data_IF_485120765536
#
_entry.id   IF_485120765536
#
_cell.length_a   1.000
_cell.length_b   1.000
_cell.length_c   1.000
_cell.angle_alpha   90.00
_cell.angle_beta   90.00
_cell.angle_gamma   90.00
#
_symmetry.space_group_name_H-M   'P 1'
#
loop_
_entity.id
_entity.type
_entity.pdbx_description
1 polymer ?
2 water ?
#
# COMPACT_ATOMS: atom_id res chain seq x y z
N UNK A 1 -1.30 2.31 13.30
CA UNK A 1 -1.03 1.66 14.63
C UNK A 1 -2.00 0.51 14.85
N UNK A 2 -1.63 -0.41 15.73
CA UNK A 2 -2.50 -1.57 16.10
C UNK A 2 -3.40 -1.09 17.23
N UNK A 3 -4.48 -1.83 17.43
CA UNK A 3 -5.53 -1.61 18.44
C UNK A 3 -4.93 -1.78 19.83
N UNK A 4 -4.86 -0.72 20.64
CA UNK A 4 -4.38 -0.81 22.05
C UNK A 4 -5.13 -1.94 22.76
N UNK A 5 -6.37 -2.22 22.37
CA UNK A 5 -7.23 -3.18 23.11
C UNK A 5 -6.62 -4.59 23.04
N UNK A 6 -5.89 -4.90 21.97
CA UNK A 6 -5.28 -6.25 21.78
C UNK A 6 -4.05 -6.41 22.70
N UNK A 7 -3.68 -5.39 23.47
CA UNK A 7 -2.64 -5.48 24.53
C UNK A 7 -3.27 -5.63 25.91
N UNK A 8 -4.59 -5.59 26.04
CA UNK A 8 -5.23 -5.56 27.37
C UNK A 8 -5.76 -6.95 27.72
N UNK A 9 -5.15 -7.62 28.70
CA UNK A 9 -5.67 -8.88 29.29
C UNK A 9 -7.14 -8.64 29.65
N UNK A 10 -7.38 -7.49 30.30
CA UNK A 10 -8.66 -6.96 30.81
C UNK A 10 -9.83 -7.27 29.85
N UNK A 11 -9.71 -6.99 28.57
CA UNK A 11 -10.88 -7.04 27.64
C UNK A 11 -11.02 -8.44 27.02
N UNK A 12 -10.27 -9.43 27.51
CA UNK A 12 -10.34 -10.83 27.03
C UNK A 12 -9.51 -11.05 25.79
N UNK A 13 -8.41 -10.31 25.67
CA UNK A 13 -7.45 -10.40 24.54
C UNK A 13 -6.06 -10.71 25.11
N UNK A 14 -5.37 -11.69 24.51
CA UNK A 14 -4.06 -12.20 24.97
C UNK A 14 -2.94 -11.41 24.31
N UNK A 15 -2.16 -10.59 25.06
CA UNK A 15 -1.03 -9.86 24.47
C UNK A 15 0.09 -10.72 23.86
N UNK A 16 0.09 -12.03 24.10
CA UNK A 16 1.05 -12.97 23.47
C UNK A 16 0.92 -12.89 21.94
N UNK A 17 -0.29 -12.65 21.41
CA UNK A 17 -0.52 -12.52 19.95
C UNK A 17 0.39 -11.41 19.42
N UNK A 18 0.51 -10.30 20.16
CA UNK A 18 1.36 -9.14 19.78
C UNK A 18 2.81 -9.60 19.83
N UNK A 19 3.18 -10.23 20.96
CA UNK A 19 4.55 -10.72 21.21
C UNK A 19 4.97 -11.68 20.10
N UNK A 20 4.12 -12.65 19.78
CA UNK A 20 4.36 -13.59 18.67
C UNK A 20 4.59 -12.81 17.36
N UNK A 21 3.80 -11.76 17.07
CA UNK A 21 3.90 -11.02 15.79
C UNK A 21 5.25 -10.28 15.76
N UNK A 22 5.64 -9.67 16.88
CA UNK A 22 6.99 -9.05 17.05
C UNK A 22 8.11 -10.07 16.72
N UNK A 23 8.01 -11.28 17.27
CA UNK A 23 8.98 -12.37 17.02
C UNK A 23 9.09 -12.59 15.50
N UNK A 24 7.94 -12.70 14.83
CA UNK A 24 7.85 -13.07 13.40
C UNK A 24 8.42 -11.94 12.55
N UNK A 25 8.36 -10.71 13.08
CA UNK A 25 8.96 -9.52 12.45
C UNK A 25 10.40 -9.36 12.91
N UNK A 26 10.91 -10.24 13.78
CA UNK A 26 12.29 -10.17 14.33
C UNK A 26 12.49 -8.75 14.85
N UNK A 27 11.65 -8.38 15.80
CA UNK A 27 11.57 -7.02 16.37
C UNK A 27 11.34 -7.13 17.89
N UNK A 28 11.45 -6.03 18.61
CA UNK A 28 11.35 -6.02 20.10
C UNK A 28 10.07 -6.71 20.54
N UNK A 29 10.21 -7.76 21.37
CA UNK A 29 9.14 -8.43 22.16
C UNK A 29 9.01 -7.73 23.52
N UNK A 30 10.09 -7.11 24.00
CA UNK A 30 10.12 -6.43 25.32
C UNK A 30 9.14 -5.24 25.25
N UNK A 31 9.10 -4.54 24.12
CA UNK A 31 8.22 -3.35 23.86
C UNK A 31 6.75 -3.67 24.17
N UNK A 32 6.32 -4.94 24.10
CA UNK A 32 4.87 -5.27 24.34
C UNK A 32 4.56 -5.03 25.82
N UNK A 33 5.50 -5.30 26.73
CA UNK A 33 5.38 -5.05 28.19
C UNK A 33 5.48 -3.54 28.46
N UNK A 34 6.48 -2.87 27.89
CA UNK A 34 6.62 -1.39 27.92
C UNK A 34 5.24 -0.76 27.66
N UNK A 35 4.54 -1.19 26.60
CA UNK A 35 3.27 -0.57 26.13
C UNK A 35 2.18 -0.88 27.16
N UNK A 36 2.16 -2.09 27.70
CA UNK A 36 1.13 -2.50 28.72
C UNK A 36 1.32 -1.59 29.95
N UNK A 37 2.56 -1.41 30.40
CA UNK A 37 2.92 -0.58 31.58
C UNK A 37 2.47 0.87 31.34
N UNK A 38 2.69 1.41 30.14
CA UNK A 38 2.27 2.80 29.77
C UNK A 38 0.73 2.86 29.70
N UNK A 39 0.08 1.94 28.98
CA UNK A 39 -1.39 1.94 28.87
C UNK A 39 -1.98 2.01 30.28
N UNK A 40 -1.49 1.18 31.21
CA UNK A 40 -2.05 1.09 32.59
C UNK A 40 -1.94 2.45 33.28
N UNK A 41 -0.75 3.06 33.32
CA UNK A 41 -0.54 4.44 33.86
C UNK A 41 -1.66 5.36 33.36
N UNK A 42 -1.77 5.44 32.04
CA UNK A 42 -2.66 6.37 31.29
C UNK A 42 -4.11 6.14 31.73
N UNK A 43 -4.57 4.89 31.77
CA UNK A 43 -5.98 4.56 32.15
C UNK A 43 -6.19 4.92 33.62
N UNK A 44 -5.17 4.78 34.48
CA UNK A 44 -5.27 5.23 35.90
C UNK A 44 -5.47 6.75 35.93
N UNK A 45 -4.68 7.54 35.20
CA UNK A 45 -4.90 9.01 35.15
C UNK A 45 -6.30 9.25 34.57
N UNK A 46 -6.63 8.59 33.46
CA UNK A 46 -7.94 8.63 32.76
C UNK A 46 -9.06 8.46 33.80
N UNK A 47 -8.82 7.55 34.75
CA UNK A 47 -9.71 7.29 35.91
C UNK A 47 -9.39 8.28 37.04
N UNK A 48 -8.11 8.54 37.30
CA UNK A 48 -7.63 9.39 38.43
C UNK A 48 -8.18 10.81 38.27
N UNK A 49 -8.73 11.13 37.09
CA UNK A 49 -9.56 12.36 36.84
C UNK A 49 -10.93 12.16 37.50
N UNK A 50 -11.64 11.08 37.15
CA UNK A 50 -13.05 10.83 37.54
C UNK A 50 -13.17 10.54 39.05
N UNK A 51 -12.05 10.29 39.73
CA UNK A 51 -11.97 10.30 41.22
C UNK A 51 -12.20 11.73 41.74
N UNK A 52 -11.50 12.72 41.16
CA UNK A 52 -11.57 14.16 41.57
C UNK A 52 -12.77 14.84 40.89
N UNK A 53 -13.36 14.22 39.85
CA UNK A 53 -14.66 14.67 39.29
C UNK A 53 -15.75 14.45 40.34
N UNK A 54 -15.88 13.22 40.85
CA UNK A 54 -16.97 12.79 41.78
C UNK A 54 -16.78 13.45 43.16
N UNK A 55 -15.56 13.41 43.73
CA UNK A 55 -15.19 14.09 45.00
C UNK A 55 -15.44 15.60 44.84
N UNK A 56 -15.21 16.20 43.66
CA UNK A 56 -15.52 17.62 43.36
C UNK A 56 -17.05 17.85 43.41
N UNK A 57 -17.82 16.95 42.77
CA UNK A 57 -19.30 17.01 42.70
C UNK A 57 -19.91 16.46 44.00
N UNK A 58 -19.11 15.75 44.82
CA UNK A 58 -19.51 15.25 46.16
C UNK A 58 -19.53 16.42 47.16
N UNK A 59 -18.48 17.26 47.16
CA UNK A 59 -18.44 18.48 48.02
C UNK A 59 -19.73 19.27 47.78
N UNK A 60 -20.09 19.46 46.50
CA UNK A 60 -21.25 20.28 46.04
C UNK A 60 -22.50 19.96 46.89
N UNK A 61 -22.85 18.68 47.08
CA UNK A 61 -24.18 18.32 47.67
C UNK A 61 -24.09 18.28 49.20
N UNK A 62 -23.63 19.36 49.85
CA UNK A 62 -23.84 19.53 51.32
C UNK A 62 -25.30 19.97 51.55
N UNK A 74 -13.01 28.06 56.96
CA UNK A 74 -13.08 27.36 55.64
C UNK A 74 -12.61 25.91 55.77
N UNK A 75 -13.33 25.12 56.60
CA UNK A 75 -13.10 23.67 56.78
C UNK A 75 -13.80 22.89 55.65
N UNK A 76 -14.47 23.58 54.71
CA UNK A 76 -15.20 22.96 53.56
C UNK A 76 -15.03 23.78 52.26
N UNK A 77 -15.15 25.11 52.29
CA UNK A 77 -15.17 25.95 51.05
C UNK A 77 -13.81 25.84 50.34
N UNK A 78 -12.73 25.61 51.09
CA UNK A 78 -11.35 25.47 50.53
C UNK A 78 -11.15 24.06 49.95
N UNK A 79 -12.05 23.11 50.26
CA UNK A 79 -12.01 21.72 49.75
C UNK A 79 -12.48 21.69 48.28
N UNK A 80 -13.55 22.41 47.95
CA UNK A 80 -14.11 22.51 46.58
C UNK A 80 -13.25 23.44 45.71
N UNK A 81 -12.23 24.08 46.29
CA UNK A 81 -11.18 24.86 45.55
C UNK A 81 -10.19 23.89 44.89
N UNK A 82 -9.47 23.10 45.70
CA UNK A 82 -8.34 22.23 45.26
C UNK A 82 -8.81 21.15 44.27
N UNK A 83 -10.08 20.72 44.38
CA UNK A 83 -10.66 19.59 43.58
C UNK A 83 -10.88 20.02 42.11
N UNK A 84 -10.76 21.31 41.80
CA UNK A 84 -10.75 21.82 40.40
C UNK A 84 -9.31 22.02 39.95
N UNK A 85 -8.45 22.54 40.83
CA UNK A 85 -6.97 22.65 40.62
C UNK A 85 -6.42 21.26 40.31
N UNK A 86 -6.97 20.24 40.97
CA UNK A 86 -6.66 18.80 40.75
C UNK A 86 -7.06 18.43 39.32
N UNK A 87 -8.37 18.48 39.00
CA UNK A 87 -8.96 17.94 37.75
C UNK A 87 -8.48 18.69 36.50
N UNK A 88 -7.74 19.79 36.65
CA UNK A 88 -7.00 20.41 35.51
C UNK A 88 -5.51 20.01 35.57
N UNK A 89 -4.95 19.84 36.76
CA UNK A 89 -3.54 19.37 36.95
C UNK A 89 -3.41 17.93 36.44
N UNK A 90 -4.33 17.05 36.82
CA UNK A 90 -4.31 15.59 36.49
C UNK A 90 -4.68 15.39 35.01
N UNK A 91 -5.51 16.27 34.44
CA UNK A 91 -5.85 16.23 33.00
C UNK A 91 -4.59 16.50 32.16
N UNK A 92 -3.61 17.23 32.67
CA UNK A 92 -2.33 17.50 31.95
C UNK A 92 -1.52 16.20 31.92
N UNK A 93 -1.48 15.50 33.06
CA UNK A 93 -0.80 14.20 33.24
C UNK A 93 -1.36 13.18 32.25
N UNK A 94 -2.69 13.13 32.09
CA UNK A 94 -3.41 12.24 31.13
C UNK A 94 -2.87 12.52 29.73
N UNK A 95 -2.78 13.80 29.34
CA UNK A 95 -2.20 14.23 28.04
C UNK A 95 -0.79 13.63 27.88
N UNK A 96 0.08 13.80 28.88
CA UNK A 96 1.49 13.34 28.84
C UNK A 96 1.52 11.81 28.66
N UNK A 97 0.68 11.08 29.39
CA UNK A 97 0.62 9.61 29.35
C UNK A 97 0.24 9.17 27.93
N UNK A 98 -0.84 9.73 27.37
CA UNK A 98 -1.35 9.45 26.01
C UNK A 98 -0.19 9.59 25.02
N UNK A 99 0.52 10.71 25.11
CA UNK A 99 1.65 11.09 24.23
C UNK A 99 2.76 10.04 24.34
N UNK A 100 3.17 9.65 25.54
CA UNK A 100 4.30 8.71 25.73
C UNK A 100 3.88 7.31 25.27
N UNK A 101 2.61 6.96 25.44
CA UNK A 101 2.05 5.67 24.97
C UNK A 101 2.12 5.64 23.44
N UNK A 102 1.87 6.77 22.79
CA UNK A 102 1.89 6.91 21.30
C UNK A 102 3.29 6.57 20.81
N UNK A 103 4.33 7.02 21.52
CA UNK A 103 5.75 6.91 21.10
C UNK A 103 6.21 5.44 21.00
N UNK A 104 5.64 4.52 21.77
CA UNK A 104 6.06 3.09 21.73
C UNK A 104 5.14 2.35 20.76
N UNK A 105 3.83 2.49 20.95
CA UNK A 105 2.78 1.80 20.16
C UNK A 105 2.98 2.11 18.67
N UNK A 106 3.43 3.31 18.33
CA UNK A 106 3.79 3.73 16.94
C UNK A 106 4.77 2.74 16.33
N UNK A 107 5.70 2.22 17.13
CA UNK A 107 6.86 1.41 16.66
C UNK A 107 6.45 -0.04 16.36
N UNK A 108 5.22 -0.45 16.72
CA UNK A 108 4.77 -1.86 16.64
C UNK A 108 4.14 -2.08 15.28
N UNK A 109 4.57 -3.14 14.60
CA UNK A 109 4.10 -3.51 13.25
C UNK A 109 2.73 -4.10 13.37
N UNK A 110 2.03 -4.27 12.25
CA UNK A 110 0.67 -4.87 12.18
C UNK A 110 0.82 -6.35 12.55
N UNK A 111 -0.26 -6.98 12.98
CA UNK A 111 -0.25 -8.40 13.40
C UNK A 111 -0.05 -9.28 12.18
N UNK A 112 0.97 -10.11 12.21
CA UNK A 112 1.33 -10.96 11.05
C UNK A 112 0.37 -12.14 11.01
N UNK A 113 -0.45 -12.24 9.97
CA UNK A 113 -1.33 -13.41 9.72
C UNK A 113 -0.52 -14.69 9.84
N UNK A 114 -1.12 -15.75 10.37
CA UNK A 114 -0.47 -17.05 10.63
C UNK A 114 -0.02 -17.72 9.33
N UNK A 115 -0.73 -17.50 8.22
CA UNK A 115 -0.39 -18.13 6.92
C UNK A 115 0.93 -17.58 6.36
N UNK A 116 1.51 -16.55 6.97
CA UNK A 116 2.75 -15.91 6.47
C UNK A 116 3.95 -16.81 6.81
N UNK A 117 4.80 -17.16 5.81
CA UNK A 117 6.07 -17.82 6.09
C UNK A 117 6.98 -17.01 7.03
N UNK A 118 7.47 -17.63 8.09
CA UNK A 118 8.30 -16.96 9.13
C UNK A 118 9.77 -17.16 8.77
N UNK A 119 10.47 -16.05 8.59
CA UNK A 119 11.87 -16.02 8.10
C UNK A 119 12.30 -14.56 8.02
N UNK A 120 13.60 -14.27 7.93
CA UNK A 120 14.10 -12.87 7.94
C UNK A 120 14.61 -12.46 6.54
N UNK A 121 14.77 -13.41 5.62
CA UNK A 121 15.37 -13.11 4.30
C UNK A 121 14.32 -13.36 3.23
N UNK A 122 14.09 -12.37 2.36
CA UNK A 122 13.22 -12.51 1.16
C UNK A 122 13.79 -13.62 0.27
N UNK A 123 15.08 -13.93 0.39
CA UNK A 123 15.72 -15.10 -0.27
C UNK A 123 14.84 -16.34 -0.10
N UNK A 124 14.16 -16.43 1.06
CA UNK A 124 13.35 -17.59 1.48
C UNK A 124 11.87 -17.36 1.16
N UNK A 125 11.54 -16.31 0.38
CA UNK A 125 10.16 -16.11 -0.10
C UNK A 125 9.66 -17.43 -0.70
N UNK A 126 8.45 -17.80 -0.33
CA UNK A 126 7.83 -19.10 -0.66
C UNK A 126 7.08 -18.92 -1.98
N UNK A 127 7.62 -19.42 -3.08
CA UNK A 127 6.82 -19.57 -4.33
C UNK A 127 5.58 -20.41 -4.01
N UNK A 128 4.41 -20.00 -4.46
CA UNK A 128 3.18 -20.78 -4.17
C UNK A 128 2.42 -21.11 -5.45
N UNK A 129 2.70 -20.46 -6.58
CA UNK A 129 1.95 -20.71 -7.84
C UNK A 129 2.76 -20.29 -9.07
N UNK A 130 2.64 -21.07 -10.15
CA UNK A 130 3.28 -20.82 -11.46
C UNK A 130 2.20 -20.74 -12.52
N UNK A 131 2.47 -20.07 -13.63
CA UNK A 131 1.52 -20.04 -14.77
C UNK A 131 2.25 -19.60 -16.04
N UNK A 132 1.97 -20.29 -17.15
CA UNK A 132 2.44 -19.89 -18.49
C UNK A 132 3.67 -20.66 -18.93
N UNK A 133 3.81 -20.81 -20.25
CA UNK A 133 4.93 -21.52 -20.92
C UNK A 133 6.00 -20.48 -21.25
N UNK A 134 7.11 -20.55 -20.54
CA UNK A 134 8.17 -19.51 -20.58
C UNK A 134 9.01 -19.65 -21.87
N UNK A 135 9.23 -18.54 -22.57
CA UNK A 135 10.07 -18.45 -23.79
C UNK A 135 11.55 -18.40 -23.41
N UNK A 136 12.40 -18.99 -24.26
CA UNK A 136 13.87 -19.03 -24.10
C UNK A 136 14.54 -18.69 -25.44
N UNK A 137 15.72 -18.07 -25.38
CA UNK A 137 16.64 -17.91 -26.54
C UNK A 137 16.79 -19.27 -27.21
N UNK A 138 16.32 -19.40 -28.45
CA UNK A 138 16.57 -20.58 -29.32
C UNK A 138 17.81 -20.29 -30.16
N UNK A 139 18.29 -21.27 -30.95
CA UNK A 139 19.39 -21.03 -31.87
C UNK A 139 18.96 -20.07 -32.99
N UNK A 140 17.67 -20.16 -33.38
CA UNK A 140 17.02 -19.34 -34.42
C UNK A 140 17.04 -17.85 -34.08
N UNK A 141 16.77 -17.49 -32.81
CA UNK A 141 16.63 -16.07 -32.37
C UNK A 141 17.19 -15.90 -30.96
N UNK A 142 18.29 -15.17 -30.83
CA UNK A 142 18.77 -14.66 -29.52
C UNK A 142 17.74 -13.63 -29.02
N UNK A 143 17.17 -13.88 -27.85
CA UNK A 143 16.10 -13.05 -27.27
C UNK A 143 16.75 -11.79 -26.69
N UNK A 144 16.36 -10.62 -27.21
CA UNK A 144 16.87 -9.28 -26.79
C UNK A 144 16.15 -8.85 -25.51
N UNK A 145 16.79 -7.96 -24.76
CA UNK A 145 16.26 -7.38 -23.50
C UNK A 145 15.48 -6.09 -23.81
N UNK A 146 14.67 -5.65 -22.84
CA UNK A 146 13.74 -4.51 -23.03
C UNK A 146 14.54 -3.29 -23.45
N UNK A 147 15.71 -3.06 -22.85
CA UNK A 147 16.55 -1.85 -23.13
C UNK A 147 16.79 -1.77 -24.64
N UNK A 148 17.27 -2.85 -25.25
CA UNK A 148 17.67 -2.87 -26.69
C UNK A 148 16.41 -2.85 -27.57
N UNK A 149 15.31 -3.46 -27.13
CA UNK A 149 14.04 -3.53 -27.91
C UNK A 149 13.34 -2.16 -27.95
N UNK A 150 13.44 -1.37 -26.88
CA UNK A 150 12.96 0.05 -26.88
C UNK A 150 13.76 0.87 -27.89
N UNK A 151 15.10 0.77 -27.90
CA UNK A 151 15.94 1.48 -28.89
C UNK A 151 15.53 1.06 -30.31
N UNK A 152 15.44 -0.24 -30.57
CA UNK A 152 15.17 -0.77 -31.93
C UNK A 152 13.78 -0.38 -32.41
N UNK A 153 12.78 -0.38 -31.52
CA UNK A 153 11.36 -0.09 -31.86
C UNK A 153 11.16 1.41 -32.09
N UNK A 154 12.04 2.25 -31.52
CA UNK A 154 11.95 3.72 -31.56
C UNK A 154 10.73 4.24 -30.83
N UNK A 155 10.46 3.78 -29.60
CA UNK A 155 9.21 4.14 -28.87
C UNK A 155 9.50 4.92 -27.58
N UNK A 156 10.75 5.21 -27.26
CA UNK A 156 11.11 6.07 -26.13
C UNK A 156 12.41 6.77 -26.46
N UNK A 157 12.47 8.09 -26.23
CA UNK A 157 13.76 8.82 -26.29
C UNK A 157 14.25 8.97 -24.85
N UNK A 158 15.10 8.04 -24.43
CA UNK A 158 15.77 8.08 -23.10
C UNK A 158 16.94 9.07 -23.14
N UNK A 159 17.54 9.31 -24.31
CA UNK A 159 18.75 10.18 -24.44
C UNK A 159 18.30 11.64 -24.29
N UNK A 160 17.38 12.08 -25.15
CA UNK A 160 16.80 13.44 -25.15
C UNK A 160 16.03 13.65 -23.84
N UNK A 161 15.31 12.63 -23.39
CA UNK A 161 14.72 12.63 -22.04
C UNK A 161 15.74 13.03 -20.99
N UNK A 162 16.96 12.49 -21.07
CA UNK A 162 17.99 12.61 -20.00
C UNK A 162 18.53 14.05 -19.96
N UNK A 163 18.85 14.62 -21.12
CA UNK A 163 19.27 16.05 -21.24
C UNK A 163 18.19 16.97 -20.64
N UNK A 164 16.91 16.66 -20.91
CA UNK A 164 15.72 17.48 -20.51
C UNK A 164 15.44 17.31 -19.00
N UNK A 165 15.24 16.09 -18.49
CA UNK A 165 14.65 15.82 -17.15
C UNK A 165 15.71 15.30 -16.18
N UNK A 166 16.97 15.31 -16.59
CA UNK A 166 18.05 14.63 -15.85
C UNK A 166 17.90 13.13 -15.96
N UNK A 167 18.60 12.39 -15.10
CA UNK A 167 18.94 10.97 -15.29
C UNK A 167 17.68 10.12 -15.19
N UNK A 168 17.59 9.07 -16.02
CA UNK A 168 16.45 8.12 -16.09
C UNK A 168 15.24 8.81 -16.73
N UNK A 169 15.42 10.02 -17.27
CA UNK A 169 14.33 10.79 -17.88
C UNK A 169 14.05 10.30 -19.28
N UNK A 170 12.79 10.07 -19.62
CA UNK A 170 12.41 9.51 -20.94
C UNK A 170 11.13 10.16 -21.49
N UNK A 171 11.09 10.31 -22.81
CA UNK A 171 9.85 10.53 -23.59
C UNK A 171 9.25 9.16 -23.95
N UNK A 172 7.92 8.99 -23.89
CA UNK A 172 7.22 7.95 -24.66
C UNK A 172 6.97 8.53 -26.05
N UNK A 173 7.03 7.71 -27.10
CA UNK A 173 6.98 8.17 -28.50
C UNK A 173 6.18 7.20 -29.36
N UNK A 174 5.55 7.73 -30.41
CA UNK A 174 4.79 6.96 -31.41
C UNK A 174 4.02 5.86 -30.76
N UNK A 175 4.24 4.61 -31.18
CA UNK A 175 3.45 3.46 -30.70
C UNK A 175 3.78 3.17 -29.23
N UNK A 176 4.86 3.75 -28.66
CA UNK A 176 5.15 3.67 -27.22
C UNK A 176 4.05 4.31 -26.37
N UNK A 177 3.61 5.50 -26.77
CA UNK A 177 2.55 6.28 -26.09
C UNK A 177 1.22 5.52 -26.28
N UNK A 178 0.90 5.15 -27.53
CA UNK A 178 -0.32 4.37 -27.87
C UNK A 178 -0.40 3.11 -26.99
N UNK A 179 0.75 2.44 -26.79
CA UNK A 179 0.82 1.19 -25.97
C UNK A 179 0.59 1.51 -24.50
N UNK A 180 1.32 2.49 -23.99
CA UNK A 180 1.15 2.95 -22.59
C UNK A 180 -0.35 3.22 -22.37
N UNK A 181 -0.97 3.93 -23.31
CA UNK A 181 -2.39 4.36 -23.21
C UNK A 181 -3.30 3.14 -23.36
N UNK A 182 -2.94 2.20 -24.24
CA UNK A 182 -3.66 0.93 -24.48
C UNK A 182 -3.75 0.13 -23.18
N UNK A 183 -2.64 0.06 -22.46
CA UNK A 183 -2.53 -0.70 -21.19
C UNK A 183 -3.36 0.02 -20.10
N UNK A 184 -3.32 1.35 -20.06
CA UNK A 184 -4.04 2.13 -19.01
C UNK A 184 -5.54 1.87 -19.18
N UNK A 185 -6.04 1.88 -20.42
CA UNK A 185 -7.49 1.78 -20.70
C UNK A 185 -7.95 0.31 -20.65
N UNK A 186 -7.11 -0.60 -21.11
CA UNK A 186 -7.33 -2.05 -20.94
C UNK A 186 -7.48 -2.36 -19.45
N UNK A 187 -6.60 -1.81 -18.60
CA UNK A 187 -6.61 -2.06 -17.15
C UNK A 187 -7.87 -1.49 -16.51
N UNK A 188 -8.20 -0.24 -16.84
CA UNK A 188 -9.36 0.47 -16.26
C UNK A 188 -10.65 -0.27 -16.66
N UNK A 189 -10.79 -0.68 -17.93
CA UNK A 189 -11.99 -1.45 -18.35
C UNK A 189 -11.94 -2.83 -17.70
N UNK A 190 -10.80 -3.51 -17.71
CA UNK A 190 -10.63 -4.82 -17.04
C UNK A 190 -11.26 -4.78 -15.64
N UNK A 191 -10.91 -3.74 -14.87
CA UNK A 191 -11.29 -3.58 -13.45
C UNK A 191 -12.72 -3.06 -13.33
N UNK A 192 -13.15 -2.17 -14.23
CA UNK A 192 -14.54 -1.63 -14.21
C UNK A 192 -15.49 -2.80 -14.40
N UNK A 193 -15.12 -3.80 -15.21
CA UNK A 193 -15.93 -5.04 -15.40
C UNK A 193 -15.99 -5.85 -14.10
N UNK A 194 -15.08 -5.64 -13.16
CA UNK A 194 -15.08 -6.43 -11.90
C UNK A 194 -15.46 -5.54 -10.72
N UNK A 195 -16.34 -4.55 -10.94
CA UNK A 195 -17.03 -3.86 -9.84
C UNK A 195 -16.26 -2.67 -9.32
N UNK A 196 -15.20 -2.25 -10.01
CA UNK A 196 -14.33 -1.12 -9.60
C UNK A 196 -14.83 0.19 -10.20
N UNK A 197 -14.59 1.27 -9.45
CA UNK A 197 -14.86 2.68 -9.83
C UNK A 197 -13.51 3.34 -10.02
N UNK A 198 -13.26 3.90 -11.21
CA UNK A 198 -12.07 4.70 -11.54
C UNK A 198 -11.90 5.84 -10.55
N UNK A 199 -10.65 6.18 -10.22
CA UNK A 199 -10.25 7.33 -9.40
C UNK A 199 -8.86 7.77 -9.83
N UNK A 200 -8.69 9.04 -10.19
CA UNK A 200 -7.37 9.63 -10.52
C UNK A 200 -7.09 10.69 -9.48
N UNK A 201 -6.11 10.49 -8.59
CA UNK A 201 -5.86 11.44 -7.52
C UNK A 201 -5.01 12.58 -8.06
N UNK A 202 -4.88 13.67 -7.28
CA UNK A 202 -3.86 14.68 -7.53
C UNK A 202 -2.51 14.01 -7.26
N UNK A 203 -1.50 14.40 -8.03
CA UNK A 203 -0.11 13.88 -7.89
C UNK A 203 0.57 14.62 -6.74
N UNK A 204 -0.06 15.67 -6.22
CA UNK A 204 0.36 16.39 -4.99
C UNK A 204 -0.31 15.75 -3.78
N UNK A 205 0.36 15.85 -2.63
CA UNK A 205 -0.24 15.50 -1.32
C UNK A 205 0.54 16.21 -0.21
N UNK A 206 -0.21 16.77 0.74
CA UNK A 206 0.32 17.58 1.85
C UNK A 206 1.05 16.63 2.81
N UNK A 207 2.24 17.02 3.24
CA UNK A 207 3.14 16.18 4.09
C UNK A 207 2.37 15.71 5.34
N UNK A 208 1.58 16.59 5.95
CA UNK A 208 0.73 16.28 7.14
C UNK A 208 -0.04 14.98 6.89
N UNK A 209 -0.61 14.86 5.68
CA UNK A 209 -1.54 13.76 5.28
C UNK A 209 -0.70 12.54 4.90
N UNK A 210 0.34 12.74 4.10
CA UNK A 210 1.30 11.67 3.72
C UNK A 210 1.71 10.90 4.98
N UNK A 211 2.03 11.64 6.06
CA UNK A 211 2.47 11.11 7.38
C UNK A 211 1.67 9.85 7.74
N UNK A 212 0.34 9.94 7.67
CA UNK A 212 -0.61 8.86 8.08
C UNK A 212 -0.77 7.82 6.95
N UNK A 213 -0.38 8.13 5.72
CA UNK A 213 -0.35 7.13 4.60
C UNK A 213 1.07 7.02 4.04
N UNK A 221 10.59 10.89 3.58
CA UNK A 221 11.41 11.78 2.71
C UNK A 221 12.29 10.92 1.77
N UNK A 222 11.69 9.87 1.19
CA UNK A 222 12.19 9.12 0.00
C UNK A 222 11.40 9.57 -1.25
N UNK A 223 10.72 10.72 -1.12
CA UNK A 223 9.83 11.31 -2.15
C UNK A 223 10.40 12.65 -2.60
N UNK A 224 9.93 13.14 -3.73
CA UNK A 224 10.17 14.52 -4.22
C UNK A 224 9.31 15.48 -3.39
N UNK A 225 9.87 16.64 -3.03
CA UNK A 225 9.11 17.76 -2.42
C UNK A 225 8.76 18.76 -3.53
N UNK A 226 7.50 19.21 -3.56
CA UNK A 226 7.07 20.28 -4.49
C UNK A 226 6.81 21.55 -3.68
N UNK A 227 7.39 22.67 -4.11
CA UNK A 227 7.28 24.00 -3.47
C UNK A 227 6.66 24.96 -4.48
N UNK A 228 6.01 26.02 -3.98
CA UNK A 228 5.25 27.00 -4.78
C UNK A 228 3.99 27.39 -4.03
N UNK A 229 2.82 27.16 -4.62
CA UNK A 229 1.51 27.52 -4.01
C UNK A 229 1.32 26.70 -2.72
N UNK A 230 0.94 27.38 -1.63
CA UNK A 230 0.56 26.79 -0.33
C UNK A 230 1.71 26.12 0.40
N UNK A 231 1.36 25.18 1.27
CA UNK A 231 2.27 24.32 2.06
C UNK A 231 3.16 23.49 1.13
N UNK A 232 4.37 23.16 1.59
CA UNK A 232 5.26 22.17 0.96
C UNK A 232 4.49 20.86 0.83
N UNK A 233 4.51 20.26 -0.35
CA UNK A 233 3.80 18.99 -0.66
C UNK A 233 4.79 18.01 -1.27
N UNK A 234 4.44 16.72 -1.23
CA UNK A 234 5.22 15.65 -1.90
C UNK A 234 4.56 15.28 -3.24
N UNK A 235 5.37 14.90 -4.22
CA UNK A 235 4.94 14.06 -5.37
C UNK A 235 4.68 12.62 -4.87
N UNK A 236 3.59 12.01 -5.33
CA UNK A 236 3.20 10.64 -4.90
C UNK A 236 4.08 9.59 -5.58
N UNK A 237 4.48 8.58 -4.79
CA UNK A 237 5.21 7.37 -5.26
C UNK A 237 4.21 6.34 -5.80
N UNK A 238 2.96 6.39 -5.37
CA UNK A 238 1.92 5.43 -5.81
C UNK A 238 0.53 6.03 -5.56
N UNK A 239 -0.41 5.75 -6.46
CA UNK A 239 -1.86 6.04 -6.32
C UNK A 239 -2.35 5.57 -4.94
N UNK A 240 -1.77 4.51 -4.38
CA UNK A 240 -2.14 3.95 -3.05
C UNK A 240 -2.14 5.07 -1.99
N UNK A 241 -1.21 6.04 -2.06
CA UNK A 241 -1.05 7.09 -1.02
C UNK A 241 -2.24 8.06 -1.01
N UNK A 242 -2.61 8.74 -2.12
CA UNK A 242 -3.82 9.57 -2.15
C UNK A 242 -5.06 8.73 -1.84
N UNK A 243 -5.14 7.51 -2.40
CA UNK A 243 -6.25 6.55 -2.14
C UNK A 243 -5.98 5.84 -0.80
N UNK A 244 -6.19 6.56 0.29
CA UNK A 244 -5.92 6.14 1.69
C UNK A 244 -6.27 7.37 2.53
N UNK A 245 -5.71 8.53 2.18
CA UNK A 245 -6.15 9.85 2.67
C UNK A 245 -7.63 10.07 2.30
N UNK A 246 -8.04 9.72 1.06
CA UNK A 246 -9.47 9.73 0.64
C UNK A 246 -10.22 8.84 1.63
N UNK A 247 -11.28 9.38 2.25
CA UNK A 247 -12.13 8.74 3.30
C UNK A 247 -11.56 8.95 4.70
N UNK A 248 -10.55 9.82 4.89
CA UNK A 248 -10.05 10.25 6.23
C UNK A 248 -11.18 10.83 7.10
N UNK A 249 -11.20 10.47 8.37
CA UNK A 249 -12.17 10.99 9.37
C UNK A 249 -13.61 10.66 8.99
N UNK A 250 -13.85 9.77 8.05
CA UNK A 250 -15.23 9.49 7.61
C UNK A 250 -15.74 8.23 8.28
N UNK A 251 -17.06 8.09 8.35
CA UNK A 251 -17.75 6.82 8.68
C UNK A 251 -18.11 6.15 7.36
N UNK A 252 -17.91 4.85 7.24
CA UNK A 252 -18.41 4.10 6.06
C UNK A 252 -19.44 3.12 6.60
N UNK A 253 -20.59 3.07 5.95
CA UNK A 253 -21.78 2.28 6.36
C UNK A 253 -21.56 0.85 5.83
N UNK A 254 -21.84 -0.22 6.60
CA UNK A 254 -21.80 -1.60 6.09
C UNK A 254 -22.39 -1.87 4.70
N UNK A 255 -23.41 -1.12 4.30
CA UNK A 255 -24.08 -1.25 2.97
C UNK A 255 -23.16 -0.70 1.88
N UNK A 256 -22.27 0.25 2.21
CA UNK A 256 -21.29 0.83 1.24
C UNK A 256 -20.20 -0.21 0.94
N UNK A 257 -19.61 -0.78 1.99
CA UNK A 257 -18.50 -1.78 1.92
C UNK A 257 -19.03 -3.06 1.28
N UNK A 258 -18.23 -3.80 0.48
CA UNK A 258 -16.85 -3.42 0.15
C UNK A 258 -16.77 -2.36 -0.95
N UNK A 259 -15.74 -1.52 -0.88
CA UNK A 259 -15.47 -0.47 -1.88
C UNK A 259 -14.32 -0.93 -2.78
N UNK A 260 -14.49 -0.80 -4.09
CA UNK A 260 -13.44 -1.15 -5.09
C UNK A 260 -13.12 0.09 -5.92
N UNK A 261 -11.91 0.63 -5.76
CA UNK A 261 -11.36 1.74 -6.57
C UNK A 261 -10.22 1.24 -7.45
N UNK A 262 -10.31 1.52 -8.76
CA UNK A 262 -9.21 1.41 -9.73
C UNK A 262 -8.43 2.73 -9.75
N UNK A 263 -7.41 2.84 -8.90
CA UNK A 263 -6.57 4.06 -8.81
C UNK A 263 -5.77 4.24 -10.09
N UNK A 264 -5.78 5.40 -10.73
CA UNK A 264 -4.84 5.66 -11.86
C UNK A 264 -4.04 6.93 -11.56
N UNK A 265 -2.72 6.92 -11.76
CA UNK A 265 -1.86 8.12 -11.67
C UNK A 265 -0.47 7.88 -12.25
N UNK A 266 0.20 8.98 -12.60
CA UNK A 266 1.68 9.09 -12.65
C UNK A 266 2.23 8.88 -11.24
N UNK A 267 3.47 8.40 -11.16
CA UNK A 267 4.19 8.08 -9.91
C UNK A 267 5.61 8.60 -10.00
N UNK A 268 6.13 9.09 -8.88
CA UNK A 268 7.46 9.74 -8.76
C UNK A 268 8.20 9.04 -7.61
N UNK A 269 9.25 8.31 -7.96
CA UNK A 269 10.15 7.57 -7.02
C UNK A 269 11.55 8.19 -7.17
N UNK A 270 12.19 8.55 -6.06
CA UNK A 270 13.57 9.09 -6.09
C UNK A 270 14.55 7.94 -6.39
N UNK A 271 14.32 6.76 -5.83
CA UNK A 271 15.20 5.57 -5.95
C UNK A 271 15.01 4.91 -7.32
N UNK A 272 16.10 4.84 -8.12
CA UNK A 272 16.15 4.21 -9.46
C UNK A 272 17.61 3.99 -9.89
N UNK A 279 21.74 6.50 -19.99
CA UNK A 279 20.57 7.12 -20.66
C UNK A 279 19.90 6.09 -21.59
N UNK A 280 19.59 4.89 -21.07
CA UNK A 280 18.92 3.78 -21.81
C UNK A 280 17.99 3.02 -20.84
N UNK A 281 16.74 2.73 -21.25
CA UNK A 281 15.75 1.90 -20.51
C UNK A 281 14.62 2.69 -19.84
N UNK A 282 13.44 2.08 -19.68
CA UNK A 282 12.23 2.71 -19.04
C UNK A 282 11.70 1.82 -17.92
N UNK A 283 12.49 0.85 -17.45
CA UNK A 283 12.10 -0.12 -16.39
C UNK A 283 12.44 0.45 -15.02
N UNK A 284 13.65 1.00 -14.91
CA UNK A 284 14.25 1.52 -13.66
C UNK A 284 14.25 3.05 -13.74
N UNK A 285 13.11 3.70 -13.46
CA UNK A 285 12.88 5.13 -13.83
C UNK A 285 12.33 5.95 -12.65
N UNK A 286 12.43 7.28 -12.74
CA UNK A 286 11.95 8.25 -11.72
C UNK A 286 10.44 8.53 -11.85
N UNK A 287 9.87 8.47 -13.06
CA UNK A 287 8.44 8.78 -13.33
C UNK A 287 7.80 7.64 -14.12
N UNK A 288 6.61 7.20 -13.73
CA UNK A 288 5.89 6.11 -14.44
C UNK A 288 4.39 6.15 -14.10
N UNK A 289 3.57 5.41 -14.84
CA UNK A 289 2.10 5.36 -14.64
C UNK A 289 1.76 3.98 -14.10
N UNK A 290 0.61 3.88 -13.43
CA UNK A 290 0.26 2.73 -12.57
C UNK A 290 -1.24 2.68 -12.28
N UNK A 291 -1.88 1.58 -12.67
CA UNK A 291 -3.22 1.18 -12.16
C UNK A 291 -2.99 0.41 -10.87
N UNK A 292 -3.75 0.75 -9.82
CA UNK A 292 -3.71 0.12 -8.49
C UNK A 292 -5.10 -0.39 -8.17
N UNK A 293 -5.23 -1.59 -7.62
CA UNK A 293 -6.45 -2.01 -6.92
C UNK A 293 -6.34 -1.50 -5.50
N UNK A 294 -7.31 -0.72 -5.04
CA UNK A 294 -7.40 -0.27 -3.63
C UNK A 294 -8.77 -0.65 -3.12
N UNK A 295 -8.87 -1.47 -2.06
CA UNK A 295 -10.17 -2.01 -1.59
C UNK A 295 -10.36 -1.75 -0.10
N UNK A 296 -11.56 -1.30 0.27
CA UNK A 296 -11.98 -1.19 1.69
C UNK A 296 -13.01 -2.28 1.95
N UNK A 297 -12.89 -2.93 3.11
CA UNK A 297 -13.90 -3.91 3.59
C UNK A 297 -14.24 -3.54 5.04
N UNK A 298 -15.27 -4.18 5.59
CA UNK A 298 -15.51 -4.17 7.04
C UNK A 298 -14.48 -5.06 7.73
N UNK A 299 -14.30 -4.94 9.06
CA UNK A 299 -13.25 -5.71 9.75
C UNK A 299 -13.61 -7.10 10.30
N UNK A 300 -14.78 -7.64 9.95
CA UNK A 300 -15.31 -8.91 10.53
C UNK A 300 -15.49 -9.95 9.40
N UNK A 301 -15.87 -11.18 9.76
CA UNK A 301 -16.35 -12.25 8.85
C UNK A 301 -15.26 -12.63 7.81
N UNK A 302 -13.98 -12.40 8.13
CA UNK A 302 -12.83 -12.74 7.25
C UNK A 302 -12.89 -11.95 5.94
N UNK A 303 -13.65 -10.85 5.88
CA UNK A 303 -13.92 -10.07 4.64
C UNK A 303 -12.62 -9.63 3.96
N UNK A 304 -11.67 -9.03 4.69
CA UNK A 304 -10.40 -8.52 4.09
C UNK A 304 -9.57 -9.68 3.53
N UNK A 305 -9.51 -10.79 4.24
CA UNK A 305 -8.79 -12.01 3.77
C UNK A 305 -9.47 -12.56 2.52
N UNK A 306 -10.79 -12.49 2.42
CA UNK A 306 -11.46 -12.90 1.17
C UNK A 306 -11.10 -11.91 0.06
N UNK A 307 -11.10 -10.59 0.32
CA UNK A 307 -10.78 -9.53 -0.69
C UNK A 307 -9.34 -9.68 -1.19
N UNK A 308 -8.41 -10.13 -0.32
CA UNK A 308 -6.98 -10.29 -0.70
C UNK A 308 -6.92 -11.36 -1.79
N UNK A 309 -7.71 -12.42 -1.66
CA UNK A 309 -7.72 -13.50 -2.67
C UNK A 309 -8.33 -12.89 -3.94
N UNK A 310 -9.47 -12.22 -3.82
CA UNK A 310 -10.18 -11.56 -4.94
C UNK A 310 -9.20 -10.69 -5.75
N UNK A 311 -8.46 -9.81 -5.08
CA UNK A 311 -7.56 -8.84 -5.76
C UNK A 311 -6.43 -9.61 -6.45
N UNK A 312 -5.98 -10.70 -5.82
CA UNK A 312 -4.84 -11.52 -6.28
C UNK A 312 -5.24 -12.36 -7.51
N UNK A 313 -6.47 -12.88 -7.52
CA UNK A 313 -7.14 -13.47 -8.69
C UNK A 313 -7.24 -12.43 -9.82
N UNK A 314 -7.60 -11.18 -9.52
CA UNK A 314 -7.68 -10.10 -10.54
C UNK A 314 -6.32 -9.82 -11.16
N UNK A 315 -5.26 -9.85 -10.35
CA UNK A 315 -3.89 -9.55 -10.83
C UNK A 315 -3.47 -10.70 -11.74
N UNK A 316 -3.79 -11.91 -11.30
CA UNK A 316 -3.56 -13.16 -12.05
C UNK A 316 -4.29 -13.13 -13.39
N UNK A 317 -5.61 -12.96 -13.39
CA UNK A 317 -6.42 -12.99 -14.64
C UNK A 317 -5.84 -12.02 -15.69
N UNK A 318 -5.30 -10.88 -15.25
CA UNK A 318 -4.80 -9.75 -16.09
C UNK A 318 -3.48 -10.08 -16.80
N UNK A 319 -2.49 -10.56 -16.07
CA UNK A 319 -1.21 -11.06 -16.66
C UNK A 319 -1.49 -12.31 -17.52
N UNK A 320 -2.52 -13.10 -17.19
CA UNK A 320 -2.96 -14.24 -18.05
C UNK A 320 -3.59 -13.74 -19.37
N UNK A 321 -4.36 -12.65 -19.34
CA UNK A 321 -4.95 -12.02 -20.55
C UNK A 321 -3.82 -11.50 -21.44
N UNK A 322 -2.80 -10.91 -20.81
CA UNK A 322 -1.60 -10.45 -21.53
C UNK A 322 -0.75 -11.66 -21.96
N UNK A 323 -1.02 -12.85 -21.43
CA UNK A 323 -0.26 -14.12 -21.72
C UNK A 323 1.21 -13.96 -21.33
N UNK A 324 1.46 -13.30 -20.19
CA UNK A 324 2.83 -13.18 -19.60
C UNK A 324 2.98 -14.22 -18.50
N UNK A 325 3.89 -15.19 -18.66
CA UNK A 325 4.15 -16.17 -17.60
C UNK A 325 4.61 -15.46 -16.31
N UNK A 326 4.24 -16.04 -15.17
CA UNK A 326 4.57 -15.49 -13.85
C UNK A 326 4.59 -16.59 -12.80
N UNK A 327 5.04 -16.20 -11.62
CA UNK A 327 4.97 -16.98 -10.36
C UNK A 327 4.56 -16.02 -9.23
N UNK A 328 3.79 -16.55 -8.28
CA UNK A 328 3.32 -15.86 -7.06
C UNK A 328 4.21 -16.30 -5.88
N UNK A 329 4.90 -15.37 -5.23
CA UNK A 329 5.68 -15.63 -3.98
C UNK A 329 4.95 -14.99 -2.81
N UNK A 330 4.85 -15.69 -1.66
CA UNK A 330 4.43 -15.09 -0.37
C UNK A 330 5.65 -14.53 0.35
N UNK A 331 5.54 -13.31 0.88
CA UNK A 331 6.68 -12.52 1.44
C UNK A 331 6.89 -12.95 2.89
N UNK A 332 8.13 -13.25 3.27
CA UNK A 332 8.45 -13.72 4.65
C UNK A 332 8.10 -12.62 5.66
N UNK A 333 7.64 -13.03 6.83
CA UNK A 333 7.24 -12.16 7.97
C UNK A 333 8.33 -11.11 8.22
N UNK A 334 9.59 -11.50 8.06
CA UNK A 334 10.77 -10.63 8.24
C UNK A 334 10.80 -9.48 7.26
N UNK A 335 10.12 -9.58 6.13
CA UNK A 335 10.19 -8.56 5.05
C UNK A 335 8.90 -7.74 4.98
N UNK A 336 7.83 -8.11 5.68
CA UNK A 336 6.62 -7.26 5.78
C UNK A 336 7.02 -5.90 6.39
N UNK A 337 6.61 -4.82 5.72
CA UNK A 337 6.59 -3.44 6.24
C UNK A 337 5.51 -3.34 7.34
N UNK A 338 5.48 -2.21 8.05
CA UNK A 338 4.70 -2.02 9.30
C UNK A 338 3.20 -2.08 9.01
N UNK A 339 2.73 -1.67 7.83
CA UNK A 339 1.26 -1.64 7.57
C UNK A 339 0.77 -3.05 7.17
N UNK A 340 1.57 -3.86 6.45
CA UNK A 340 1.12 -5.13 5.85
C UNK A 340 1.04 -6.22 6.93
N UNK A 341 -0.10 -6.91 7.00
CA UNK A 341 -0.33 -8.11 7.84
C UNK A 341 0.05 -9.36 7.04
N UNK A 342 0.08 -9.22 5.72
CA UNK A 342 0.40 -10.31 4.77
C UNK A 342 0.56 -9.69 3.37
N UNK A 343 1.31 -10.35 2.49
CA UNK A 343 1.71 -9.78 1.17
C UNK A 343 2.14 -10.88 0.21
N UNK A 344 1.64 -10.85 -1.03
CA UNK A 344 2.16 -11.61 -2.19
C UNK A 344 2.81 -10.67 -3.21
N UNK A 345 3.71 -11.20 -4.03
CA UNK A 345 4.26 -10.54 -5.24
C UNK A 345 3.97 -11.44 -6.43
N UNK A 346 3.50 -10.87 -7.54
CA UNK A 346 3.46 -11.58 -8.84
C UNK A 346 4.73 -11.21 -9.59
N UNK A 347 5.68 -12.13 -9.70
CA UNK A 347 6.94 -11.90 -10.44
C UNK A 347 6.73 -12.50 -11.82
N UNK A 348 6.94 -11.74 -12.89
CA UNK A 348 6.69 -12.18 -14.28
C UNK A 348 8.01 -12.47 -14.98
N UNK A 349 7.95 -13.31 -16.01
CA UNK A 349 9.12 -13.93 -16.70
C UNK A 349 9.71 -12.93 -17.71
N UNK A 350 10.99 -12.64 -17.58
CA UNK A 350 11.76 -11.77 -18.49
C UNK A 350 12.71 -12.69 -19.25
N UNK A 351 12.31 -13.18 -20.43
CA UNK A 351 13.02 -14.26 -21.10
C UNK A 351 14.47 -13.99 -21.56
N UNK A 352 14.86 -12.77 -21.91
CA UNK A 352 16.24 -12.52 -22.36
C UNK A 352 17.23 -12.86 -21.23
N UNK A 353 16.90 -12.50 -19.99
CA UNK A 353 17.76 -12.64 -18.79
C UNK A 353 17.34 -13.85 -17.97
N UNK A 354 16.29 -14.54 -18.41
CA UNK A 354 15.73 -15.74 -17.72
C UNK A 354 15.54 -15.46 -16.23
N UNK A 355 14.97 -14.30 -15.89
CA UNK A 355 14.64 -13.90 -14.50
C UNK A 355 13.14 -13.63 -14.42
N UNK A 356 12.55 -13.81 -13.24
CA UNK A 356 11.24 -13.23 -12.88
C UNK A 356 11.46 -11.88 -12.22
N UNK A 357 10.75 -10.82 -12.61
CA UNK A 357 10.81 -9.52 -11.89
C UNK A 357 9.41 -9.13 -11.38
N UNK A 358 9.41 -8.45 -10.22
CA UNK A 358 8.22 -7.90 -9.50
C UNK A 358 7.44 -6.94 -10.42
N UNK A 359 6.20 -7.31 -10.78
CA UNK A 359 5.20 -6.49 -11.52
C UNK A 359 3.95 -6.24 -10.66
N UNK A 360 3.78 -6.94 -9.55
CA UNK A 360 2.60 -6.75 -8.65
C UNK A 360 3.03 -6.93 -7.20
N UNK A 361 2.55 -6.07 -6.30
CA UNK A 361 2.51 -6.32 -4.84
C UNK A 361 1.06 -6.23 -4.40
N UNK A 362 0.62 -7.18 -3.58
CA UNK A 362 -0.77 -7.34 -3.12
C UNK A 362 -0.75 -7.45 -1.59
N UNK A 363 -1.21 -6.42 -0.89
CA UNK A 363 -1.16 -6.29 0.59
C UNK A 363 -2.56 -6.18 1.19
N UNK A 364 -2.77 -6.88 2.30
CA UNK A 364 -3.85 -6.59 3.27
C UNK A 364 -3.18 -5.91 4.47
N UNK A 365 -3.49 -4.62 4.67
CA UNK A 365 -3.01 -3.79 5.82
C UNK A 365 -4.08 -3.70 6.93
N UNK A 366 -5.20 -4.40 6.80
CA UNK A 366 -6.31 -4.43 7.80
C UNK A 366 -6.58 -3.01 8.33
N UNK A 367 -6.71 -2.82 9.65
CA UNK A 367 -7.16 -1.53 10.23
C UNK A 367 -5.97 -0.66 10.62
N UNK A 368 -4.78 -0.94 10.10
CA UNK A 368 -3.55 -0.28 10.57
C UNK A 368 -3.53 1.21 10.16
N UNK A 369 -3.76 1.52 8.87
CA UNK A 369 -3.86 2.93 8.41
C UNK A 369 -5.21 3.50 8.85
N UNK A 370 -6.29 2.76 8.61
CA UNK A 370 -7.69 3.13 8.96
C UNK A 370 -7.73 3.76 10.35
N UNK A 371 -7.07 3.14 11.34
CA UNK A 371 -7.11 3.55 12.76
C UNK A 371 -6.39 4.89 12.94
N UNK A 372 -5.30 5.15 12.23
CA UNK A 372 -4.62 6.46 12.29
C UNK A 372 -5.53 7.50 11.60
N UNK A 373 -6.17 7.12 10.49
CA UNK A 373 -6.95 8.01 9.62
C UNK A 373 -8.40 8.14 10.11
N UNK A 374 -8.71 7.54 11.26
CA UNK A 374 -10.05 7.57 11.87
C UNK A 374 -11.09 7.29 10.77
N UNK A 375 -10.89 6.19 10.05
CA UNK A 375 -11.84 5.66 9.01
C UNK A 375 -12.64 4.52 9.65
N UNK A 376 -13.88 4.81 10.05
CA UNK A 376 -14.68 4.00 11.00
C UNK A 376 -15.67 3.12 10.22
N UNK A 377 -16.26 2.12 10.89
CA UNK A 377 -17.11 1.10 10.24
C UNK A 377 -18.61 1.24 10.59
N UNK A 378 -19.01 1.99 11.63
CA UNK A 378 -20.40 1.90 12.14
C UNK A 378 -21.47 2.59 11.28
N UNK A 379 -22.71 2.62 11.78
CA UNK A 379 -23.83 3.48 11.27
C UNK A 379 -23.40 4.95 11.38
N UNK A 380 -22.88 5.33 12.56
CA UNK A 380 -22.34 6.67 12.95
C UNK A 380 -23.09 7.17 14.18
N UNK A 385 -20.32 2.19 19.76
CA UNK A 385 -20.08 1.61 21.11
C UNK A 385 -18.60 1.81 21.46
N UNK A 386 -17.81 0.72 21.49
CA UNK A 386 -16.32 0.71 21.34
C UNK A 386 -15.97 0.62 19.84
N UNK A 387 -14.95 1.38 19.43
CA UNK A 387 -14.74 1.82 18.02
C UNK A 387 -14.27 0.67 17.13
N UNK A 388 -15.03 0.36 16.07
CA UNK A 388 -14.58 -0.51 14.95
C UNK A 388 -13.97 0.36 13.84
N UNK A 389 -13.12 -0.23 13.00
CA UNK A 389 -12.41 0.46 11.89
C UNK A 389 -12.37 -0.45 10.67
N UNK A 390 -12.41 0.15 9.48
CA UNK A 390 -12.43 -0.61 8.19
C UNK A 390 -11.07 -1.28 7.99
N UNK A 391 -11.04 -2.19 7.03
CA UNK A 391 -9.83 -2.90 6.54
C UNK A 391 -9.52 -2.35 5.15
N UNK A 392 -8.25 -2.16 4.82
CA UNK A 392 -7.85 -1.59 3.52
C UNK A 392 -6.74 -2.43 2.92
N UNK A 393 -6.80 -2.65 1.62
CA UNK A 393 -5.86 -3.47 0.86
C UNK A 393 -5.40 -2.68 -0.36
N UNK A 394 -4.24 -3.04 -0.92
CA UNK A 394 -3.73 -2.41 -2.15
C UNK A 394 -2.96 -3.46 -2.96
N UNK A 395 -3.08 -3.42 -4.27
CA UNK A 395 -2.52 -4.43 -5.19
C UNK A 395 -2.32 -3.79 -6.56
N UNK A 396 -1.09 -3.42 -6.89
CA UNK A 396 -0.72 -3.00 -8.26
C UNK A 396 -1.40 -3.93 -9.24
N UNK A 397 -2.11 -3.40 -10.24
CA UNK A 397 -2.56 -4.23 -11.37
C UNK A 397 -1.43 -4.20 -12.40
N UNK A 398 -0.98 -3.00 -12.75
CA UNK A 398 0.10 -2.82 -13.74
C UNK A 398 0.79 -1.49 -13.46
N UNK A 399 2.11 -1.58 -13.48
CA UNK A 399 3.04 -0.46 -13.71
C UNK A 399 3.35 -0.56 -15.20
N UNK A 400 2.92 0.45 -15.96
CA UNK A 400 2.74 0.35 -17.43
C UNK A 400 4.10 0.19 -18.09
N UNK A 401 5.08 1.01 -17.72
CA UNK A 401 6.39 0.99 -18.40
C UNK A 401 7.04 -0.35 -18.12
N UNK A 402 6.85 -0.88 -16.92
CA UNK A 402 7.44 -2.18 -16.52
C UNK A 402 6.71 -3.27 -17.31
N UNK A 403 5.38 -3.30 -17.23
CA UNK A 403 4.55 -4.26 -18.00
C UNK A 403 4.96 -4.21 -19.48
N UNK A 404 5.16 -3.04 -20.05
CA UNK A 404 5.53 -2.93 -21.49
C UNK A 404 6.83 -3.71 -21.67
N UNK A 405 7.86 -3.39 -20.87
CA UNK A 405 9.21 -3.99 -20.94
C UNK A 405 9.12 -5.50 -20.97
N UNK A 406 8.20 -6.03 -20.16
CA UNK A 406 7.89 -7.48 -20.02
C UNK A 406 7.18 -7.93 -21.29
N UNK A 407 6.27 -7.11 -21.82
CA UNK A 407 5.57 -7.43 -23.10
C UNK A 407 6.61 -7.51 -24.20
N UNK A 408 7.46 -6.49 -24.33
CA UNK A 408 8.46 -6.43 -25.42
C UNK A 408 9.20 -7.77 -25.47
N UNK A 409 9.88 -8.14 -24.37
CA UNK A 409 10.77 -9.33 -24.28
C UNK A 409 10.02 -10.62 -24.64
N UNK A 410 8.79 -10.81 -24.14
CA UNK A 410 8.03 -12.08 -24.31
C UNK A 410 7.35 -12.15 -25.69
N UNK A 411 7.24 -11.04 -26.43
CA UNK A 411 6.44 -11.00 -27.70
C UNK A 411 7.35 -10.69 -28.89
N UNK A 412 8.67 -10.66 -28.67
CA UNK A 412 9.63 -10.24 -29.71
C UNK A 412 9.76 -11.30 -30.82
N UNK A 413 10.14 -10.84 -32.02
CA UNK A 413 10.35 -11.64 -33.25
C UNK A 413 11.68 -11.21 -33.87
N UNK A 414 12.05 -11.75 -35.03
CA UNK A 414 13.36 -11.43 -35.66
C UNK A 414 13.40 -9.93 -35.98
N UNK A 415 12.27 -9.34 -36.37
CA UNK A 415 12.22 -8.00 -37.04
C UNK A 415 11.22 -7.05 -36.36
N UNK A 416 10.77 -7.34 -35.14
CA UNK A 416 9.85 -6.45 -34.42
C UNK A 416 9.19 -7.11 -33.22
N UNK A 417 8.10 -6.54 -32.73
CA UNK A 417 7.37 -7.05 -31.53
C UNK A 417 5.88 -7.16 -31.86
N UNK A 418 5.30 -8.35 -31.66
CA UNK A 418 3.85 -8.55 -31.81
C UNK A 418 3.16 -7.84 -30.66
N UNK A 419 1.93 -7.36 -30.87
CA UNK A 419 1.10 -6.70 -29.85
C UNK A 419 0.17 -7.75 -29.24
N UNK A 420 0.11 -7.87 -27.88
CA UNK A 420 -0.80 -8.81 -27.23
C UNK A 420 -2.20 -8.70 -27.81
N UNK A 421 -2.96 -9.79 -27.81
CA UNK A 421 -4.30 -9.86 -28.45
C UNK A 421 -5.20 -8.81 -27.80
N UNK A 422 -5.26 -8.72 -26.47
CA UNK A 422 -6.29 -7.92 -25.73
C UNK A 422 -5.98 -6.43 -25.85
N UNK A 423 -4.75 -6.05 -26.20
CA UNK A 423 -4.35 -4.63 -26.33
C UNK A 423 -4.59 -4.14 -27.77
N UNK A 424 -4.92 -5.05 -28.70
CA UNK A 424 -5.00 -4.78 -30.17
C UNK A 424 -6.15 -3.84 -30.49
N UNK A 425 -7.37 -4.05 -29.94
CA UNK A 425 -8.43 -3.05 -30.06
C UNK A 425 -8.03 -1.62 -29.64
N UNK A 426 -7.31 -1.45 -28.53
CA UNK A 426 -6.93 -0.12 -27.95
C UNK A 426 -5.81 0.51 -28.77
N UNK A 427 -5.21 -0.22 -29.73
CA UNK A 427 -4.09 0.24 -30.59
C UNK A 427 -4.58 0.31 -32.04
N UNK A 428 -5.91 0.31 -32.22
CA UNK A 428 -6.62 0.36 -33.52
C UNK A 428 -6.35 -0.84 -34.41
N UNK A 429 -6.27 -2.06 -33.85
CA UNK A 429 -6.22 -3.32 -34.62
C UNK A 429 -4.81 -3.74 -35.03
N UNK A 430 -3.79 -2.91 -34.79
CA UNK A 430 -2.36 -3.16 -35.16
C UNK A 430 -1.80 -4.36 -34.34
N UNK A 431 -1.09 -5.28 -34.99
CA UNK A 431 -0.69 -6.60 -34.42
C UNK A 431 0.84 -6.69 -34.29
N UNK A 432 1.57 -5.64 -34.63
CA UNK A 432 3.04 -5.73 -34.82
C UNK A 432 3.69 -4.35 -34.76
N UNK A 433 4.88 -4.27 -34.15
CA UNK A 433 5.71 -3.05 -34.07
C UNK A 433 7.06 -3.38 -34.68
N UNK A 434 7.33 -2.93 -35.92
CA UNK A 434 8.59 -3.23 -36.59
C UNK A 434 9.78 -2.42 -36.06
N UNK A 435 10.96 -3.04 -36.08
CA UNK A 435 12.24 -2.37 -35.74
C UNK A 435 12.56 -1.36 -36.84
N UNK A 436 13.14 -0.22 -36.47
CA UNK A 436 13.64 0.85 -37.39
C UNK A 436 14.89 0.33 -38.12
#
# INVERSE_FOLDING_TARGET
MVDINLFREEKGNNPEIIRESQRRRFASVEIVDEIIKLDKEWRQRQFEVDSFRKEFNKLNKQVAQLKIKKEDASEIIQQTEKNKQDSTAKEAEVREAYAALKAKLEQVGNLVHDSVPVDKDEANNLVIKLWGEKRFSTPGLKLKNHVDLVELLGIADTKRGAEIAGARGFFLKGDGLMLNQALINFGLTFLKKRGFTGLQPPFFMRKDVMAKCAQLAQFDEELYKVTGEGDDKYLIATAEQPLCAYHIDEWIHPTELPLRYAGYSSCFRKEAGSHGRDTLGIFRVHQFEKIEQFCITGPNENASWEMLDEMMKNSEDFYQALKLPYQIVSIVSGALNDAAAKKYDLEAWFPSSETFRELVSCSNCTDYQARRLEIRYGQKKSNEQTKQYVHMLNSTLTATERTICCILENYQREDGVDIPEVLQPFMGGETFLPFKAKPVVADTKGKKSKAAAALE
#
